data_IF_735504146985
#
_entry.id   IF_735504146985
#
_cell.length_a   1.000
_cell.length_b   1.000
_cell.length_c   1.000
_cell.angle_alpha   90.00
_cell.angle_beta   90.00
_cell.angle_gamma   90.00
#
_symmetry.space_group_name_H-M   'P 1'
#
loop_
_entity.id
_entity.type
_entity.pdbx_description
1 polymer ?
#
# COMPACT_ATOMS: atom_id res chain seq x y z
N UNK A 1 5.81 20.85 0.93
CA UNK A 1 5.79 19.64 0.31
C UNK A 1 6.22 18.77 1.23
N UNK A 2 6.76 18.48 2.45
CA UNK A 2 6.95 17.61 3.24
C UNK A 2 5.62 16.74 3.94
N UNK A 3 4.98 17.76 4.73
CA UNK A 3 3.57 17.30 4.88
C UNK A 3 2.59 16.67 3.88
N UNK A 4 2.70 16.87 2.44
CA UNK A 4 1.74 16.43 1.66
C UNK A 4 2.42 14.98 1.10
N UNK A 5 3.91 15.05 1.10
CA UNK A 5 4.15 13.77 0.99
C UNK A 5 3.65 12.64 1.87
N UNK A 6 3.90 13.09 3.42
CA UNK A 6 3.38 12.17 4.57
C UNK A 6 2.11 11.96 4.51
N UNK A 7 1.31 12.96 4.41
CA UNK A 7 -0.12 12.76 4.21
C UNK A 7 -0.69 11.49 3.25
N UNK A 8 -0.01 12.00 1.63
CA UNK A 8 -0.90 10.81 0.66
C UNK A 8 0.08 9.59 0.75
N UNK A 9 1.59 9.27 1.50
CA UNK A 9 2.46 7.96 1.53
C UNK A 9 1.51 7.45 2.36
N UNK A 10 0.95 8.42 3.51
CA UNK A 10 0.85 7.59 4.97
C UNK A 10 -0.49 7.12 4.10
N UNK A 11 -1.60 7.92 3.32
CA UNK A 11 -3.15 7.50 3.37
C UNK A 11 -3.36 6.11 2.21
N UNK A 12 -1.87 5.92 1.77
CA UNK A 12 -1.77 5.35 0.52
C UNK A 12 -1.87 3.73 1.39
N UNK A 13 -0.49 3.89 2.63
CA UNK A 13 -0.15 2.96 3.63
C UNK A 13 -1.27 2.50 4.24
N UNK A 14 -2.27 2.82 4.67
CA UNK A 14 -3.43 3.01 5.31
C UNK A 14 -4.60 2.08 4.67
N UNK A 15 -4.81 2.33 3.61
CA UNK A 15 -5.58 2.30 2.12
C UNK A 15 -4.72 0.40 1.73
N UNK A 16 -3.53 0.38 1.43
CA UNK A 16 -3.11 -0.98 1.51
C UNK A 16 -3.65 -1.57 2.52
N UNK A 17 -3.10 -0.87 3.60
CA UNK A 17 -3.46 -1.94 5.20
C UNK A 17 -5.11 -2.66 5.07
N UNK A 18 -6.15 -1.90 4.43
CA UNK A 18 -7.19 -1.89 4.42
C UNK A 18 -7.73 -3.07 3.30
N UNK A 19 -7.22 -2.59 2.28
CA UNK A 19 -7.06 -3.90 1.09
C UNK A 19 -6.35 -5.26 1.54
N UNK A 20 -5.41 -5.19 2.18
CA UNK A 20 -5.02 -6.41 2.80
C UNK A 20 -6.10 -7.26 3.34
N UNK A 21 -6.89 -6.58 4.13
CA UNK A 21 -7.76 -6.93 5.26
C UNK A 21 -8.68 -7.87 4.07
N UNK A 22 -9.19 -7.62 2.93
CA UNK A 22 -10.20 -8.02 1.97
C UNK A 22 -9.62 -9.08 1.88
N UNK A 23 -8.09 -9.19 0.86
CA UNK A 23 -7.02 -10.02 0.46
C UNK A 23 -7.39 -11.46 1.68
N UNK A 24 -6.95 -10.89 2.42
CA UNK A 24 -6.65 -12.45 3.66
C UNK A 24 -8.36 -12.64 3.88
N UNK A 25 -9.43 -12.26 3.65
CA UNK A 25 -10.67 -12.82 3.36
C UNK A 25 -11.06 -13.58 2.55
N UNK A 26 -10.48 -13.30 1.25
CA UNK A 26 -10.33 -14.44 0.00
C UNK A 26 -9.76 -15.28 0.64
N UNK A 27 -8.23 -15.63 0.71
CA UNK A 27 -7.29 -16.63 1.50
C UNK A 27 -7.87 -17.50 2.71
N UNK A 28 -9.05 -16.89 3.07
CA UNK A 28 -9.47 -17.65 4.00
C UNK A 28 -10.87 -17.99 3.88
N UNK A 29 -11.51 -17.57 2.82
CA UNK A 29 -12.97 -18.37 1.98
C UNK A 29 -12.27 -19.55 1.11
N UNK A 30 -10.91 -19.61 0.81
CA UNK A 30 -10.71 -20.57 0.01
C UNK A 30 -10.85 -20.64 -1.23
N UNK A 31 -10.39 -19.25 -1.51
CA UNK A 31 -10.17 -18.22 -3.39
C UNK A 31 -9.18 -18.71 -3.44
N UNK A 32 -9.46 -19.33 -5.09
CA UNK A 32 -8.31 -19.95 -6.23
C UNK A 32 -6.84 -18.70 -6.21
N UNK A 33 -5.87 -19.48 -6.45
CA UNK A 33 -4.43 -18.89 -6.58
C UNK A 33 -4.62 -17.63 -7.32
N UNK A 34 -5.31 -17.35 -8.57
CA UNK A 34 -5.35 -16.58 -9.62
C UNK A 34 -6.46 -15.32 -8.69
N UNK A 35 -7.12 -15.72 -8.22
CA UNK A 35 -8.16 -14.65 -7.26
C UNK A 35 -7.63 -13.88 -5.83
N UNK A 36 -6.31 -15.06 -5.39
CA UNK A 36 -5.60 -14.28 -4.32
C UNK A 36 -4.23 -13.75 -5.01
N UNK A 37 -3.69 -13.61 -5.79
CA UNK A 37 -2.74 -13.02 -6.51
C UNK A 37 -3.04 -11.78 -6.39
N UNK A 38 -4.69 -11.50 -7.53
CA UNK A 38 -5.05 -10.69 -7.51
C UNK A 38 -5.44 -9.33 -6.43
N UNK A 39 -5.96 -10.23 -5.67
CA UNK A 39 -6.39 -9.51 -3.78
C UNK A 39 -5.15 -8.86 -3.36
N UNK A 40 -4.19 -9.76 -3.86
CA UNK A 40 -2.76 -9.30 -3.03
C UNK A 40 -1.88 -8.07 -3.56
N UNK A 41 -2.58 -8.00 -4.75
CA UNK A 41 -1.67 -7.33 -5.92
C UNK A 41 -1.83 -5.62 -5.39
N UNK A 42 -3.36 -5.39 -5.60
CA UNK A 42 -3.39 -4.20 -4.97
C UNK A 42 -3.04 -3.59 -3.60
N UNK A 43 -2.73 -4.25 -2.49
CA UNK A 43 -2.75 -3.88 -1.02
C UNK A 43 -0.86 -3.52 -1.48
N UNK A 44 -0.30 -4.46 -1.70
CA UNK A 44 0.79 -4.78 -2.03
C UNK A 44 1.42 -3.54 -2.64
N UNK A 45 1.19 -2.96 -4.11
CA UNK A 45 1.00 -1.84 -4.82
C UNK A 45 0.82 -0.42 -3.98
N UNK A 46 -0.81 -0.64 -3.28
CA UNK A 46 -0.91 0.72 -2.00
C UNK A 46 0.47 1.25 -1.16
N UNK A 47 1.26 0.17 -0.50
CA UNK A 47 1.89 0.26 0.47
C UNK A 47 3.41 0.77 -0.51
N UNK A 48 3.65 -0.06 -1.58
CA UNK A 48 5.13 0.41 -2.24
C UNK A 48 4.91 1.96 -2.58
N UNK A 49 4.08 2.36 -3.41
CA UNK A 49 3.75 3.55 -3.87
C UNK A 49 3.62 4.56 -2.58
N UNK A 50 2.97 4.23 -1.76
CA UNK A 50 3.14 4.89 -0.05
C UNK A 50 4.33 5.15 0.38
N UNK A 51 4.96 4.38 0.30
CA UNK A 51 6.78 4.59 1.03
C UNK A 51 7.21 4.76 0.02
N UNK A 52 7.69 5.06 -1.60
CA UNK A 52 7.89 5.62 -2.59
C UNK A 52 7.81 7.13 -2.11
N UNK A 53 7.14 7.18 -2.19
CA UNK A 53 5.95 9.22 -1.79
C UNK A 53 6.84 9.61 -0.47
N UNK A 54 6.79 8.74 0.55
CA UNK A 54 7.18 9.20 2.03
C UNK A 54 8.96 9.20 1.76
N UNK A 55 9.65 8.38 1.12
CA UNK A 55 10.78 7.91 0.83
C UNK A 55 11.68 9.26 0.14
N UNK A 56 10.50 9.81 -0.95
CA UNK A 56 11.15 11.05 -1.73
C UNK A 56 10.56 12.24 -1.20
N UNK A 57 10.03 12.44 -0.43
CA UNK A 57 9.43 13.75 0.76
C UNK A 57 10.61 13.56 1.74
N UNK A 58 11.87 12.63 2.02
CA UNK A 58 12.58 11.95 3.14
C UNK A 58 13.63 12.84 2.47
N UNK A 59 14.19 12.31 1.31
CA UNK A 59 15.28 12.39 0.16
C UNK A 59 15.66 14.28 0.28
N UNK A 60 14.48 14.58 -0.28
CA UNK A 60 14.50 15.82 -0.80
C UNK A 60 15.20 16.51 0.67
N UNK A 61 15.31 15.97 2.02
CA UNK A 61 16.05 17.56 2.59
C UNK A 61 17.43 16.95 2.88
N UNK A 62 17.90 16.07 1.90
CA UNK A 62 19.27 15.65 2.07
C UNK A 62 20.24 16.18 0.83
N UNK A 63 19.29 17.49 -0.35
CA UNK A 63 20.10 18.04 -0.90
C UNK A 63 19.69 19.30 -0.79
#
# INVERSE_FOLDING_TARGET
MRLLAYAIGGALVALGGIAFLGAVELLRDGAGAEDLAQGFLVPVTLVVIGGFVIWMGLKGRNE
#
